data_IF_445324753621
#
_entry.id   IF_445324753621
#
_cell.length_a   1.000
_cell.length_b   1.000
_cell.length_c   1.000
_cell.angle_alpha   90.00
_cell.angle_beta   90.00
_cell.angle_gamma   90.00
#
_symmetry.space_group_name_H-M   'P 1'
#
loop_
_entity.id
_entity.type
_entity.pdbx_description
1 polymer ?
#
# COMPACT_ATOMS: atom_id res chain seq x y z
N UNK A 1 -9.08 -20.08 0.96
CA UNK A 1 -9.02 -18.88 2.14
C UNK A 1 -8.86 -17.83 1.85
N UNK A 2 -9.73 -17.03 2.51
CA UNK A 2 -9.42 -15.73 2.28
C UNK A 2 -8.50 -14.73 3.47
N UNK A 3 -7.53 -14.39 3.26
CA UNK A 3 -6.60 -13.63 4.48
C UNK A 3 -6.72 -12.06 4.29
N UNK A 4 -6.98 -11.60 5.66
CA UNK A 4 -6.90 -10.05 5.26
C UNK A 4 -5.76 -9.40 6.21
N UNK A 5 -5.15 -8.61 5.96
CA UNK A 5 -4.60 -7.44 6.90
C UNK A 5 -4.77 -6.45 6.52
N UNK A 6 -4.51 -5.29 7.93
CA UNK A 6 -5.22 -4.02 7.99
C UNK A 6 -3.66 -3.54 8.67
N UNK A 7 -3.35 -2.35 8.18
CA UNK A 7 -2.29 -1.58 8.91
C UNK A 7 -2.75 0.03 8.81
N UNK A 8 -2.82 0.74 9.74
CA UNK A 8 -2.70 2.31 9.72
C UNK A 8 -1.33 3.11 10.20
N UNK A 9 -1.02 4.22 10.16
CA UNK A 9 -0.19 4.78 9.90
C UNK A 9 -0.81 6.33 9.64
N UNK A 10 0.03 7.54 10.47
CA UNK A 10 -0.37 8.63 9.65
C UNK A 10 0.58 9.33 8.59
N UNK A 11 -0.22 9.88 7.90
CA UNK A 11 0.57 10.71 6.74
C UNK A 11 1.27 11.95 7.16
N UNK A 12 2.73 11.97 6.88
CA UNK A 12 3.71 13.01 7.55
C UNK A 12 3.36 14.75 7.17
N UNK A 13 2.91 14.59 6.26
CA UNK A 13 2.35 15.98 5.54
C UNK A 13 1.06 16.42 6.38
N UNK A 14 -0.25 15.99 6.20
CA UNK A 14 -1.05 16.38 6.52
C UNK A 14 -1.65 15.75 8.04
N UNK A 15 -1.19 14.89 8.64
CA UNK A 15 -1.24 14.40 10.00
C UNK A 15 -2.44 13.62 9.71
N UNK A 16 -3.07 13.50 8.77
CA UNK A 16 -4.22 12.58 8.59
C UNK A 16 -4.03 10.83 8.81
N UNK A 17 -4.96 10.28 9.26
CA UNK A 17 -4.69 8.58 9.83
C UNK A 17 -5.09 7.70 8.12
N UNK A 18 -4.13 7.61 7.61
CA UNK A 18 -4.26 6.14 6.42
C UNK A 18 -4.36 4.68 6.94
N UNK A 19 -5.45 4.23 6.05
CA UNK A 19 -5.45 2.52 6.50
C UNK A 19 -5.28 1.74 5.08
N UNK A 20 -4.38 1.08 5.31
CA UNK A 20 -3.92 -0.09 4.23
C UNK A 20 -4.84 -1.32 4.50
N UNK A 21 -5.27 -1.76 3.72
CA UNK A 21 -6.04 -3.36 3.78
C UNK A 21 -5.60 -3.77 2.59
N UNK A 22 -5.03 -5.05 3.06
CA UNK A 22 -5.23 -6.21 1.54
C UNK A 22 -5.62 -7.34 2.23
N UNK A 23 -6.57 -7.77 0.87
CA UNK A 23 -7.23 -9.02 0.76
C UNK A 23 -6.75 -10.03 -0.10
N UNK A 24 -5.79 -11.28 0.24
CA UNK A 24 -5.85 -11.87 -0.55
C UNK A 24 -6.75 -13.23 -0.85
N UNK A 25 -6.46 -13.48 -1.99
CA UNK A 25 -7.29 -14.65 -2.65
C UNK A 25 -7.15 -15.25 -3.75
N UNK A 26 -7.52 -16.93 -4.03
CA UNK A 26 -6.93 -18.05 -4.87
C UNK A 26 -6.52 -16.25 -6.92
N UNK A 27 -5.42 -16.58 -7.40
CA UNK A 27 -5.15 -15.71 -8.33
C UNK A 27 -5.19 -14.10 -7.93
N UNK A 28 -5.60 -13.27 -6.68
CA UNK A 28 -5.95 -11.64 -7.15
C UNK A 28 -5.62 -11.56 -5.63
N UNK A 29 -4.96 -10.32 -5.63
CA UNK A 29 -5.46 -9.80 -4.03
C UNK A 29 -5.33 -8.01 -4.91
N UNK A 30 -6.51 -7.54 -3.47
CA UNK A 30 -7.24 -6.38 -3.51
C UNK A 30 -5.96 -5.65 -2.35
N UNK A 31 -5.75 -4.75 -2.86
CA UNK A 31 -5.55 -3.72 -2.27
C UNK A 31 -6.16 -1.98 -1.76
N UNK A 32 -6.52 -1.64 -0.70
CA UNK A 32 -7.70 -0.90 -0.32
C UNK A 32 -6.78 0.35 0.40
N UNK A 33 -6.75 1.68 -0.24
CA UNK A 33 -5.97 2.75 0.67
C UNK A 33 -6.66 3.83 0.80
N UNK A 34 -7.49 4.06 2.26
CA UNK A 34 -7.82 5.03 2.52
C UNK A 34 -6.91 6.23 3.83
N UNK A 35 -7.36 7.30 2.45
CA UNK A 35 -6.93 8.52 3.57
C UNK A 35 -8.25 9.08 4.11
N UNK A 36 -8.13 9.24 5.36
CA UNK A 36 -9.53 9.45 6.19
C UNK A 36 -9.76 10.86 5.86
N UNK A 37 -10.47 11.47 5.24
CA UNK A 37 -11.05 12.84 4.49
C UNK A 37 -10.17 13.07 3.29
N UNK A 38 -9.58 12.23 2.32
CA UNK A 38 -9.27 12.48 1.05
C UNK A 38 -9.81 11.18 0.22
N UNK A 39 -9.25 10.72 -0.67
CA UNK A 39 -9.74 9.95 -2.48
C UNK A 39 -8.98 8.83 -1.59
N UNK A 40 -9.78 7.64 -1.94
CA UNK A 40 -9.82 6.56 -1.90
C UNK A 40 -8.89 5.92 -3.12
N UNK A 41 -8.24 5.25 -2.83
CA UNK A 41 -7.00 4.11 -3.68
C UNK A 41 -7.64 2.80 -3.55
N UNK A 42 -8.33 2.32 -4.10
CA UNK A 42 -8.66 0.52 -4.52
C UNK A 42 -8.35 -0.08 -5.85
N UNK A 43 -6.81 -1.27 -6.10
CA UNK A 43 -6.18 -2.07 -6.72
C UNK A 43 -6.75 -3.35 -6.54
N UNK A 44 -6.97 -3.94 -7.90
CA UNK A 44 -6.89 -5.40 -7.54
C UNK A 44 -6.11 -5.82 -8.48
N UNK A 45 -5.02 -6.72 -7.89
CA UNK A 45 -3.68 -7.16 -8.91
C UNK A 45 -3.38 -8.67 -8.92
N UNK A 46 -2.63 -9.17 -9.57
CA UNK A 46 -2.30 -10.64 -9.55
C UNK A 46 -0.90 -10.78 -8.95
N UNK A 47 -0.94 -11.81 -8.41
CA UNK A 47 -0.37 -12.00 -7.16
C UNK A 47 1.50 -11.52 -7.49
N UNK A 48 1.92 -11.57 -8.90
CA UNK A 48 2.83 -11.28 -9.64
C UNK A 48 2.70 -9.90 -10.00
N UNK A 49 1.99 -9.11 -9.90
CA UNK A 49 1.76 -7.58 -10.27
C UNK A 49 2.53 -6.79 -8.66
N UNK A 50 1.85 -7.74 -7.70
CA UNK A 50 2.10 -7.33 -6.30
C UNK A 50 3.79 -7.31 -5.92
N UNK A 51 3.95 -8.51 -6.57
CA UNK A 51 5.76 -8.80 -6.10
C UNK A 51 6.25 -7.74 -6.77
N UNK A 52 6.14 -7.13 -8.11
CA UNK A 52 6.38 -6.08 -8.72
C UNK A 52 6.36 -4.65 -8.20
N UNK A 53 5.14 -4.53 -7.69
CA UNK A 53 4.60 -3.26 -6.67
C UNK A 53 5.51 -3.37 -5.36
N UNK A 54 5.85 -3.96 -4.49
CA UNK A 54 6.21 -4.10 -3.70
C UNK A 54 7.97 -3.72 -3.87
N UNK A 55 8.30 -4.56 -4.98
CA UNK A 55 9.57 -4.57 -5.19
C UNK A 55 10.01 -2.52 -5.66
N UNK A 56 8.62 -1.97 -6.54
CA UNK A 56 9.39 -0.73 -7.01
C UNK A 56 9.01 0.09 -5.69
N UNK A 57 8.14 -0.41 -5.01
CA UNK A 57 8.41 0.57 -3.41
C UNK A 57 9.27 0.55 -2.58
N UNK A 58 10.03 -0.68 -2.47
CA UNK A 58 11.53 -0.68 -2.21
C UNK A 58 12.67 0.04 -2.69
N UNK A 59 12.06 0.36 -4.04
CA UNK A 59 13.47 0.74 -4.81
C UNK A 59 12.62 2.56 -4.74
N UNK A 60 12.12 3.08 -4.31
CA UNK A 60 11.29 4.26 -4.25
C UNK A 60 11.91 4.84 -3.09
N UNK A 61 11.67 3.84 -1.54
CA UNK A 61 12.19 3.95 -0.36
C UNK A 61 14.12 4.57 -0.56
N UNK A 62 14.37 3.88 -1.18
CA UNK A 62 16.14 3.84 -1.13
C UNK A 62 16.17 5.20 -2.09
N UNK A 63 15.61 5.54 -2.75
CA UNK A 63 16.04 6.68 -3.64
C UNK A 63 15.80 7.85 -2.57
N UNK A 64 14.49 8.33 -2.07
CA UNK A 64 13.91 8.75 -0.79
C UNK A 64 15.08 9.34 0.44
N UNK A 65 15.69 7.83 0.50
CA UNK A 65 16.86 7.94 1.74
C UNK A 65 18.05 8.38 1.28
N UNK A 66 18.36 8.04 -0.41
CA UNK A 66 19.53 9.23 -0.78
C UNK A 66 19.40 10.43 -1.16
N UNK A 67 18.22 11.02 -1.04
CA UNK A 67 18.29 12.25 -1.61
C UNK A 67 17.94 13.31 -0.57
N UNK A 68 17.43 12.59 1.04
CA UNK A 68 17.75 13.39 2.71
C UNK A 68 19.38 12.97 2.97
N UNK A 69 20.60 12.46 2.43
CA UNK A 69 21.69 12.53 2.78
C UNK A 69 22.27 13.67 2.45
#
# INVERSE_FOLDING_TARGET
>A
MKETLGTTFQDSETGDDVCVIVRAGPGVVAIFVALIGGANIEMALSPGDVERLVHGLQRARRIAECLEA
#
